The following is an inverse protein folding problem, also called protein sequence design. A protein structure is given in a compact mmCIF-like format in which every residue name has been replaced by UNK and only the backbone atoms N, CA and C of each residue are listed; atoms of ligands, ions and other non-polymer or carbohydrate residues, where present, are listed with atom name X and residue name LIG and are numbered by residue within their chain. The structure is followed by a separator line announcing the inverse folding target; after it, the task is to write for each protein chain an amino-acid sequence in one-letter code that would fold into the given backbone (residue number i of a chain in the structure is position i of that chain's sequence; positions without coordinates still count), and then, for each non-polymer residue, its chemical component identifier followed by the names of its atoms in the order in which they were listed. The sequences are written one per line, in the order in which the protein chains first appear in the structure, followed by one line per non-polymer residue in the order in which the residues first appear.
data_IF_433968480448
#
_entry.id   IF_433968480448
#
_cell.length_a   1.000
_cell.length_b   1.000
_cell.length_c   1.000
_cell.angle_alpha   90.00
_cell.angle_beta   90.00
_cell.angle_gamma   90.00
#
_symmetry.space_group_name_H-M   'P 1'
#
loop_
_entity.id
_entity.type
_entity.pdbx_description
1 polymer ?
#
# COMPACT_ATOMS: atom_id res chain seq x y z
N UNK A 1 22.22 -46.03 -30.02
CA UNK A 1 20.91 -45.11 -30.21
C UNK A 1 20.76 -44.99 -31.54
N UNK A 2 19.97 -44.93 -31.77
CA UNK A 2 19.49 -44.23 -33.64
C UNK A 2 19.61 -42.69 -33.65
N UNK A 3 19.81 -41.69 -34.54
CA UNK A 3 19.62 -40.48 -34.83
C UNK A 3 18.36 -40.08 -34.38
N UNK A 4 17.27 -40.64 -34.58
CA UNK A 4 16.12 -40.23 -34.11
C UNK A 4 15.61 -40.05 -32.73
N UNK A 5 16.09 -41.06 -32.16
CA UNK A 5 16.20 -42.06 -30.96
C UNK A 5 16.95 -40.38 -30.06
N UNK A 6 17.70 -39.89 -30.34
CA UNK A 6 19.07 -38.69 -29.54
C UNK A 6 17.98 -37.65 -29.95
N UNK A 7 17.90 -37.11 -31.32
CA UNK A 7 16.98 -36.04 -31.45
C UNK A 7 15.42 -35.71 -30.43
N UNK A 8 14.47 -36.59 -30.18
CA UNK A 8 13.34 -37.34 -29.66
C UNK A 8 13.93 -36.56 -28.18
N UNK A 9 14.92 -37.36 -27.89
CA UNK A 9 15.23 -36.89 -26.43
C UNK A 9 16.24 -35.82 -26.19
N UNK A 10 16.71 -34.62 -27.36
CA UNK A 10 16.86 -33.64 -26.96
C UNK A 10 15.92 -32.72 -26.86
N UNK A 11 14.68 -32.99 -28.21
CA UNK A 11 13.59 -31.94 -28.00
C UNK A 11 12.85 -32.20 -26.50
N UNK A 12 12.66 -33.33 -26.09
CA UNK A 12 12.12 -33.72 -24.47
C UNK A 12 12.89 -32.64 -23.39
N UNK A 13 13.95 -32.60 -23.37
CA UNK A 13 15.09 -31.61 -22.28
C UNK A 13 14.33 -30.43 -23.05
N UNK A 14 15.10 -29.85 -24.18
CA UNK A 14 14.23 -28.60 -24.02
C UNK A 14 13.12 -27.97 -23.88
N UNK A 15 11.86 -29.31 -24.09
CA UNK A 15 10.66 -28.76 -23.51
C UNK A 15 10.84 -28.52 -22.12
N UNK A 16 11.21 -29.20 -21.24
CA UNK A 16 11.27 -29.59 -19.55
C UNK A 16 11.96 -28.14 -19.45
N UNK A 17 12.83 -27.81 -19.66
CA UNK A 17 13.46 -26.43 -19.49
C UNK A 17 12.55 -25.58 -19.85
N UNK A 18 11.70 -24.98 -20.79
CA UNK A 18 10.91 -23.89 -20.96
C UNK A 18 10.08 -24.10 -19.92
N UNK A 19 9.00 -25.34 -19.87
CA UNK A 19 8.24 -25.82 -18.77
C UNK A 19 8.59 -25.17 -17.36
N UNK A 20 9.70 -25.81 -16.77
CA UNK A 20 10.31 -25.10 -15.66
C UNK A 20 10.70 -23.58 -15.96
N UNK A 21 10.96 -23.15 -16.86
CA UNK A 21 10.81 -21.66 -16.88
C UNK A 21 9.77 -20.80 -16.38
N UNK A 22 8.51 -21.27 -17.60
CA UNK A 22 7.61 -20.48 -17.27
C UNK A 22 6.77 -20.64 -15.57
N UNK A 23 7.09 -22.15 -15.28
CA UNK A 23 7.10 -22.18 -13.96
C UNK A 23 7.36 -20.98 -12.94
N UNK A 24 8.93 -21.18 -13.14
CA UNK A 24 9.11 -19.93 -12.03
C UNK A 24 8.89 -18.58 -12.52
N UNK A 25 8.47 -18.01 -13.71
CA UNK A 25 7.95 -16.84 -14.04
C UNK A 25 6.47 -16.49 -13.59
N UNK A 26 5.85 -17.29 -13.36
CA UNK A 26 4.41 -17.60 -12.77
C UNK A 26 4.42 -18.01 -11.04
N UNK A 27 5.86 -18.00 -10.33
CA UNK A 27 6.00 -18.16 -9.08
C UNK A 27 5.76 -16.04 -8.53
N UNK A 28 4.66 -15.85 -8.38
CA UNK A 28 4.73 -14.45 -7.83
C UNK A 28 4.31 -14.95 -6.24
N UNK A 29 5.57 -14.59 -5.83
CA UNK A 29 5.20 -15.33 -4.52
C UNK A 29 4.78 -14.01 -3.97
N UNK A 30 3.33 -13.83 -3.05
CA UNK A 30 2.31 -13.05 -3.34
C UNK A 30 2.84 -12.21 -1.95
N UNK A 31 3.95 -11.04 -2.04
CA UNK A 31 4.45 -10.56 -0.79
C UNK A 31 3.40 -9.17 -0.43
N UNK A 32 3.04 -9.70 0.90
CA UNK A 32 1.91 -8.22 1.31
C UNK A 32 2.89 -7.46 1.62
N UNK A 33 3.34 -6.37 0.84
CA UNK A 33 3.57 -4.92 1.41
C UNK A 33 2.63 -4.12 1.88
N UNK A 34 2.95 -3.65 2.93
CA UNK A 34 1.93 -2.36 3.44
C UNK A 34 3.14 -1.16 4.18
N UNK A 35 2.57 0.11 4.08
CA UNK A 35 2.86 1.03 4.50
C UNK A 35 2.41 1.70 5.89
N UNK A 36 3.30 2.22 6.71
CA UNK A 36 2.69 2.03 8.21
C UNK A 36 3.08 4.05 7.90
N UNK A 37 1.94 4.98 7.91
CA UNK A 37 1.71 6.24 8.22
C UNK A 37 1.55 6.59 10.04
N UNK A 38 2.30 7.50 10.62
CA UNK A 38 2.40 7.04 12.00
C UNK A 38 2.17 9.09 12.31
N UNK A 39 1.66 9.38 13.63
CA UNK A 39 1.75 10.95 14.38
C UNK A 39 1.85 11.54 13.57
N UNK A 40 0.79 11.95 12.58
CA UNK A 40 0.73 12.82 11.46
C UNK A 40 0.44 14.40 12.29
N UNK A 41 -0.25 14.20 13.47
CA UNK A 41 -0.34 15.47 14.52
C UNK A 41 -1.15 16.69 13.89
N UNK A 42 -2.32 16.39 12.86
CA UNK A 42 -2.23 17.27 11.71
C UNK A 42 -2.85 18.26 12.92
N UNK A 43 -2.29 20.08 13.06
CA UNK A 43 -2.43 21.27 13.35
C UNK A 43 -1.52 21.69 14.44
N UNK A 44 -0.74 20.66 14.72
CA UNK A 44 0.55 20.67 15.52
C UNK A 44 1.36 22.08 15.40
N UNK A 45 1.80 21.82 14.24
CA UNK A 45 2.48 22.93 13.48
C UNK A 45 2.24 23.87 12.09
N UNK A 46 0.85 23.70 12.33
CA UNK A 46 -0.10 24.33 11.38
C UNK A 46 0.31 23.84 9.64
N UNK A 47 0.85 24.57 8.79
CA UNK A 47 0.88 24.15 7.50
C UNK A 47 1.83 23.14 7.44
N UNK A 48 2.96 23.11 8.24
CA UNK A 48 4.04 21.82 8.09
C UNK A 48 3.34 20.33 7.90
N UNK A 49 2.17 20.17 9.40
CA UNK A 49 2.05 19.29 9.57
C UNK A 49 1.27 18.71 8.07
N UNK A 50 0.60 19.63 7.10
CA UNK A 50 -0.07 19.30 5.96
C UNK A 50 1.22 19.16 4.52
N UNK A 51 2.08 19.61 4.66
CA UNK A 51 3.12 19.36 3.84
C UNK A 51 3.70 18.37 3.94
N UNK A 52 3.93 17.97 4.99
CA UNK A 52 4.47 16.60 5.12
C UNK A 52 3.58 15.00 4.81
N UNK A 53 2.64 15.66 5.56
CA UNK A 53 1.52 14.66 5.03
C UNK A 53 1.60 14.23 3.55
N UNK A 54 1.10 15.49 2.48
CA UNK A 54 1.08 15.75 1.43
C UNK A 54 2.13 14.67 0.74
N UNK A 55 3.23 15.20 1.27
CA UNK A 55 4.78 14.14 0.57
C UNK A 55 4.67 12.90 1.14
N UNK A 56 4.32 12.21 2.24
CA UNK A 56 4.07 10.90 2.60
C UNK A 56 3.33 10.42 1.73
N UNK A 57 1.90 11.16 1.19
CA UNK A 57 0.95 10.27 0.50
C UNK A 57 1.38 10.44 -1.05
N UNK A 58 2.50 11.44 -1.65
CA UNK A 58 2.79 11.17 -3.02
C UNK A 58 4.06 10.42 -3.03
N UNK A 59 4.87 9.82 -2.15
CA UNK A 59 6.30 8.61 -1.83
C UNK A 59 5.55 7.18 -2.08
N UNK A 60 4.07 7.37 -1.10
CA UNK A 60 3.01 5.95 -0.98
C UNK A 60 2.28 5.56 -2.25
N UNK A 61 2.12 6.88 -3.04
CA UNK A 61 1.35 7.07 -4.61
C UNK A 61 1.95 6.13 -5.52
N UNK A 62 3.71 6.77 -5.27
CA UNK A 62 4.45 6.65 -6.46
C UNK A 62 5.31 5.07 -6.04
N UNK A 63 4.91 4.66 -4.78
CA UNK A 63 5.68 3.19 -4.47
C UNK A 63 3.86 1.99 -4.96
N UNK A 64 3.12 2.35 -4.35
CA UNK A 64 1.95 1.67 -4.76
C UNK A 64 1.94 1.45 -6.42
N UNK A 65 2.44 1.97 -7.66
CA UNK A 65 2.81 1.90 -8.51
C UNK A 65 3.50 1.28 -9.26
N UNK A 66 5.04 0.89 -8.37
CA UNK A 66 6.01 0.62 -8.50
C UNK A 66 5.60 -1.35 -8.88
N UNK A 67 5.93 -1.71 -9.48
CA UNK A 67 5.74 -3.52 -9.67
C UNK A 67 6.42 -4.25 -9.15
N UNK A 68 7.80 -3.72 -8.46
CA UNK A 68 8.54 -4.73 -7.52
C UNK A 68 8.55 -4.35 -6.50
N UNK A 69 7.56 -3.19 -5.62
CA UNK A 69 7.63 -3.63 -4.28
C UNK A 69 6.11 -3.84 -3.92
N UNK A 70 5.28 -3.66 -4.71
CA UNK A 70 3.35 -4.36 -4.80
C UNK A 70 2.51 -3.79 -3.41
N UNK A 71 2.90 -2.99 -2.99
CA UNK A 71 2.24 -2.04 -2.03
C UNK A 71 0.86 -1.98 -1.89
N UNK A 72 -0.16 -3.05 -1.11
CA UNK A 72 -1.45 -3.73 -0.81
C UNK A 72 -2.30 -2.34 -0.31
N UNK A 73 -1.56 -1.62 0.71
CA UNK A 73 -2.60 -0.79 1.54
C UNK A 73 -1.17 -0.10 2.95
N UNK A 74 -2.24 0.94 3.45
CA UNK A 74 -1.73 1.53 4.35
C UNK A 74 -1.98 1.61 5.63
N UNK A 75 -1.94 1.48 7.15
CA UNK A 75 -2.32 1.91 8.24
C UNK A 75 -1.73 2.96 8.71
N UNK A 76 -2.89 3.72 9.09
CA UNK A 76 -2.46 4.98 9.65
C UNK A 76 -2.47 4.70 11.76
N UNK A 77 -1.52 5.22 12.07
CA UNK A 77 -1.05 4.41 13.68
C UNK A 77 -1.62 5.28 14.57
N UNK A 78 -2.27 6.00 14.20
CA UNK A 78 -2.53 6.68 15.63
C UNK A 78 -2.19 8.03 15.78
N UNK A 79 -2.62 8.88 16.66
CA UNK A 79 -2.03 10.48 16.69
C UNK A 79 -2.42 11.15 15.40
N UNK A 80 -3.86 11.15 14.58
CA UNK A 80 -4.10 11.70 13.34
C UNK A 80 -4.33 13.17 13.43
N UNK A 81 -5.16 13.22 14.68
CA UNK A 81 -5.03 14.87 14.74
C UNK A 81 -4.27 15.36 16.23
N UNK A 82 -3.99 16.52 16.15
CA UNK A 82 -3.21 17.44 17.09
C UNK A 82 -4.08 17.57 18.90
N UNK A 83 -5.39 17.72 18.55
CA UNK A 83 -6.55 17.99 19.31
C UNK A 83 -7.43 17.91 19.24
N UNK A 84 -7.86 16.66 18.02
CA UNK A 84 -9.19 15.97 17.91
C UNK A 84 -10.47 17.25 17.58
N UNK A 85 -10.07 18.19 16.81
CA UNK A 85 -10.97 19.53 16.11
C UNK A 85 -11.35 18.52 15.08
N UNK A 86 -12.80 18.59 14.85
CA UNK A 86 -13.13 18.12 13.45
C UNK A 86 -12.46 18.47 12.00
N UNK A 87 -12.47 19.77 11.47
CA UNK A 87 -11.33 20.36 10.88
C UNK A 87 -10.33 19.77 10.78
N UNK A 88 -9.24 19.36 11.77
CA UNK A 88 -8.39 18.23 11.26
C UNK A 88 -8.33 17.05 11.16
N UNK A 89 -9.28 16.49 11.17
CA UNK A 89 -9.82 14.98 10.46
C UNK A 89 -10.83 15.35 9.33
N UNK A 90 -11.20 16.86 8.90
CA UNK A 90 -11.65 16.97 7.67
C UNK A 90 -10.11 17.26 6.50
N UNK A 91 -9.64 17.80 6.99
CA UNK A 91 -8.24 17.97 6.57
C UNK A 91 -7.35 16.66 5.98
N UNK A 92 -7.09 16.08 7.28
CA UNK A 92 -6.03 15.06 6.67
C UNK A 92 -7.14 13.75 5.99
N UNK A 93 -8.18 13.49 6.03
CA UNK A 93 -8.84 12.94 5.56
C UNK A 93 -9.33 13.02 3.96
N UNK A 94 -9.37 14.57 4.02
CA UNK A 94 -9.43 14.72 2.58
C UNK A 94 -7.90 14.70 1.63
N UNK A 95 -6.77 14.56 2.40
CA UNK A 95 -5.81 14.27 2.19
C UNK A 95 -5.62 12.46 2.02
N UNK A 96 -5.66 12.15 3.22
CA UNK A 96 -5.79 10.32 2.46
C UNK A 96 -6.75 9.92 1.58
N UNK A 97 -7.66 10.17 0.91
CA UNK A 97 -8.41 9.86 -0.18
C UNK A 97 -7.88 10.08 -1.42
N UNK A 98 -6.59 10.95 -0.75
CA UNK A 98 -6.05 10.49 -2.25
C UNK A 98 -4.66 10.03 -2.62
N UNK A 99 -4.85 8.72 -1.66
CA UNK A 99 -4.28 7.63 -1.60
C UNK A 99 -4.58 6.89 -3.05
N UNK A 100 -3.95 5.78 -3.81
CA UNK A 100 -4.10 5.35 -4.86
C UNK A 100 -4.84 3.51 -4.49
N UNK A 101 -4.60 3.34 -3.17
CA UNK A 101 -4.19 1.91 -2.67
C UNK A 101 -5.65 2.52 -1.17
N UNK A 102 -5.67 1.18 -0.82
CA UNK A 102 -6.91 1.03 0.56
C UNK A 102 -5.63 1.44 1.53
N UNK A 103 -6.68 1.90 3.07
CA UNK A 103 -6.07 2.83 4.26
C UNK A 103 -6.82 2.49 5.29
N UNK A 104 -6.23 2.17 6.28
CA UNK A 104 -6.60 1.26 7.37
C UNK A 104 -6.22 2.42 9.02
N UNK A 105 -6.94 3.78 9.21
CA UNK A 105 -6.87 4.24 10.41
C UNK A 105 -6.86 3.35 11.62
N UNK A 106 -6.30 3.67 12.87
CA UNK A 106 -6.38 3.13 13.89
C UNK A 106 -5.91 4.71 15.59
N UNK A 107 -6.98 4.60 15.61
CA UNK A 107 -6.72 5.93 16.84
C UNK A 107 -5.71 6.00 17.71
N UNK A 108 -5.09 7.07 17.95
CA UNK A 108 -4.09 7.70 19.11
C UNK A 108 -4.89 8.22 20.02
N UNK A 109 -3.82 8.82 21.04
CA UNK A 109 -4.38 9.52 22.41
C UNK A 109 -4.65 10.71 22.13
N UNK A 110 -4.11 11.50 21.02
CA UNK A 110 -4.59 12.53 20.56
C UNK A 110 -5.73 12.19 20.06
N UNK A 111 -6.50 11.34 19.67
CA UNK A 111 -7.52 11.48 18.88
C UNK A 111 -8.76 11.24 19.76
N UNK A 112 -10.12 11.54 18.80
CA UNK A 112 -11.56 10.94 19.56
C UNK A 112 -12.41 9.92 18.77
N UNK A 113 -12.53 8.66 19.26
CA UNK A 113 -13.57 8.02 18.98
C UNK A 113 -14.71 8.21 18.42
N UNK A 114 -15.43 8.99 18.44
CA UNK A 114 -16.34 9.09 18.17
C UNK A 114 -16.30 9.85 16.86
N UNK A 115 -15.55 10.82 16.42
CA UNK A 115 -15.39 11.25 14.82
C UNK A 115 -14.36 10.84 14.43
N UNK A 116 -13.47 9.65 14.66
CA UNK A 116 -13.23 9.21 13.49
C UNK A 116 -14.09 8.28 13.20
N UNK A 117 -15.31 7.29 13.47
CA UNK A 117 -16.30 6.79 13.23
C UNK A 117 -17.14 7.23 12.30
N UNK A 118 -17.77 8.46 12.20
CA UNK A 118 -18.50 9.54 11.72
C UNK A 118 -17.69 8.93 9.92
N UNK A 119 -15.96 9.76 10.05
CA UNK A 119 -15.89 10.00 9.30
C UNK A 119 -15.20 8.81 8.24
N UNK A 120 -14.67 7.71 8.48
CA UNK A 120 -14.80 6.36 7.90
C UNK A 120 -16.31 5.41 7.60
N UNK A 121 -16.70 6.31 7.85
CA UNK A 121 -18.63 5.49 7.23
C UNK A 121 -18.99 6.30 6.35
N UNK A 122 -18.76 7.76 6.20
CA UNK A 122 -19.42 8.53 4.89
C UNK A 122 -18.11 8.73 3.95
N UNK A 123 -17.00 8.33 3.95
CA UNK A 123 -16.10 8.55 2.87
C UNK A 123 -16.18 7.04 1.71
N UNK A 124 -16.68 6.07 1.75
CA UNK A 124 -17.37 5.17 1.50
C UNK A 124 -18.87 5.32 0.91
N UNK A 125 -19.09 5.85 1.04
CA UNK A 125 -20.58 6.40 0.59
C UNK A 125 -20.70 7.31 -0.86
#
# INVERSE_FOLDING_TARGET
MNYLTMNLLTLIYFIFKILSFIECINNNANYYTFAILSDVHMGADGLNSTIRLQSAIHKINELSKNLTTYLKFVFITGDITNTALKSQYDQVFSLLNTLSIDYYPIIGNHDQWSLIRFTLLYSHL
#
